data_IF_818228776828
#
_entry.id   IF_818228776828
#
_cell.length_a   1.000
_cell.length_b   1.000
_cell.length_c   1.000
_cell.angle_alpha   90.00
_cell.angle_beta   90.00
_cell.angle_gamma   90.00
#
_symmetry.space_group_name_H-M   'P 1'
#
loop_
_entity.id
_entity.type
_entity.pdbx_description
1 polymer ?
#
# COMPACT_ATOMS: atom_id res chain seq x y z
N UNK A 1 71.94 -16.88 3.15
CA UNK A 1 70.74 -15.51 2.80
C UNK A 1 69.75 -16.41 1.29
N UNK A 2 68.87 -16.82 1.85
CA UNK A 2 68.14 -17.37 1.45
C UNK A 2 66.86 -18.32 1.95
N UNK A 3 65.94 -17.46 2.74
CA UNK A 3 64.81 -17.76 3.26
C UNK A 3 64.42 -16.33 4.00
N UNK A 4 63.66 -15.74 3.54
CA UNK A 4 63.09 -14.45 4.07
C UNK A 4 62.22 -13.57 3.12
N UNK A 5 61.38 -14.56 2.42
CA UNK A 5 60.61 -13.75 0.65
C UNK A 5 59.59 -14.34 0.56
N UNK A 6 59.37 -15.79 1.53
CA UNK A 6 57.54 -16.63 0.90
C UNK A 6 56.54 -16.13 2.15
N UNK A 7 57.16 -14.99 3.28
CA UNK A 7 56.24 -14.81 4.20
C UNK A 7 55.57 -13.32 3.90
N UNK A 8 55.73 -12.53 3.44
CA UNK A 8 55.14 -11.15 2.70
C UNK A 8 54.27 -10.98 2.07
N UNK A 9 54.37 -11.98 0.44
CA UNK A 9 53.49 -12.30 -0.56
C UNK A 9 51.79 -13.21 -0.15
N UNK A 10 51.96 -13.53 1.40
CA UNK A 10 50.35 -13.94 1.26
C UNK A 10 49.61 -12.83 2.11
N UNK A 11 49.76 -11.62 2.36
CA UNK A 11 48.57 -10.27 3.22
C UNK A 11 48.77 -9.50 1.95
N UNK A 12 48.51 -9.57 0.61
CA UNK A 12 47.66 -9.25 0.16
C UNK A 12 47.26 -9.54 -1.37
N UNK A 13 46.08 -8.95 -1.80
CA UNK A 13 45.31 -9.67 -2.59
C UNK A 13 44.65 -11.15 -2.39
N UNK A 14 43.67 -10.85 -1.08
CA UNK A 14 42.32 -11.59 -1.10
C UNK A 14 41.72 -10.22 -1.85
N UNK A 15 41.89 -9.91 -2.88
CA UNK A 15 40.20 -9.20 -3.69
C UNK A 15 39.46 -10.22 -3.68
N UNK A 16 38.87 -10.17 -2.53
CA UNK A 16 37.22 -10.79 -2.82
C UNK A 16 36.69 -10.21 -3.82
N UNK A 17 36.66 -10.81 -5.11
CA UNK A 17 35.93 -10.06 -6.22
C UNK A 17 34.68 -10.68 -5.49
N UNK A 18 34.10 -9.33 -4.78
CA UNK A 18 32.40 -10.12 -4.45
C UNK A 18 31.54 -9.21 -5.25
N UNK A 19 30.60 -10.51 -5.60
CA UNK A 19 29.48 -10.15 -6.40
C UNK A 19 28.58 -9.17 -6.36
N UNK A 20 28.96 -7.89 -7.19
CA UNK A 20 27.89 -6.79 -6.63
C UNK A 20 26.77 -7.20 -7.41
N UNK A 21 25.84 -6.71 -7.10
CA UNK A 21 24.55 -6.82 -7.58
C UNK A 21 24.03 -5.55 -7.87
N UNK A 22 24.07 -5.63 -9.47
CA UNK A 22 23.37 -3.96 -10.22
C UNK A 22 21.91 -4.05 -10.04
N UNK A 23 20.86 -3.18 -9.23
CA UNK A 23 19.47 -3.14 -9.68
C UNK A 23 19.04 -2.22 -10.05
N UNK A 24 17.78 -1.88 -11.08
CA UNK A 24 17.72 -0.60 -11.61
C UNK A 24 16.22 -0.57 -11.51
N UNK A 25 15.72 0.76 -10.73
CA UNK A 25 14.48 1.26 -10.00
C UNK A 25 13.90 2.35 -10.94
N UNK A 26 12.56 2.80 -11.78
CA UNK A 26 12.06 3.98 -11.46
C UNK A 26 11.64 4.73 -10.51
N UNK A 27 12.58 5.46 -9.82
CA UNK A 27 12.60 6.34 -8.33
C UNK A 27 11.68 7.60 -8.83
N UNK A 28 10.92 8.83 -8.10
CA UNK A 28 10.67 9.67 -8.41
C UNK A 28 11.32 10.60 -7.20
N UNK A 29 11.59 12.05 -7.46
CA UNK A 29 12.75 12.28 -6.48
C UNK A 29 11.63 13.51 -6.12
N UNK A 30 12.18 13.80 -4.56
CA UNK A 30 11.54 15.02 -3.93
C UNK A 30 12.38 16.33 -4.27
N UNK A 31 11.95 16.65 -5.43
CA UNK A 31 12.36 17.92 -5.31
C UNK A 31 11.08 19.33 -4.81
N UNK A 32 11.48 20.28 -4.21
CA UNK A 32 10.68 21.68 -4.17
C UNK A 32 10.46 22.25 -5.72
N UNK A 33 10.35 21.59 -6.70
CA UNK A 33 10.54 22.32 -8.15
C UNK A 33 8.90 21.40 -8.21
N UNK A 34 8.38 22.10 -9.04
CA UNK A 34 7.09 21.56 -9.65
C UNK A 34 7.12 20.24 -10.21
N UNK A 35 6.88 19.19 -10.14
CA UNK A 35 6.83 18.20 -10.61
C UNK A 35 7.89 16.98 -10.58
N UNK A 36 7.64 15.99 -10.17
CA UNK A 36 8.78 14.66 -9.89
C UNK A 36 9.18 14.41 -11.10
N UNK A 37 9.75 14.44 -12.17
CA UNK A 37 10.15 13.47 -12.69
C UNK A 37 10.60 12.30 -12.74
N UNK A 38 10.11 11.04 -13.17
CA UNK A 38 10.68 9.64 -12.82
C UNK A 38 11.87 9.62 -13.34
N UNK A 39 12.68 9.00 -12.34
CA UNK A 39 14.53 9.15 -12.87
C UNK A 39 14.77 7.70 -12.67
N UNK A 40 15.70 7.32 -13.56
CA UNK A 40 15.98 6.06 -12.97
C UNK A 40 17.27 6.08 -11.87
N UNK A 41 17.30 5.14 -10.54
CA UNK A 41 17.94 5.03 -9.77
C UNK A 41 18.66 3.44 -9.65
N UNK A 42 20.27 3.38 -9.97
CA UNK A 42 20.95 2.46 -9.98
C UNK A 42 20.93 1.74 -8.64
N UNK A 43 20.91 0.83 -8.29
CA UNK A 43 20.94 0.50 -6.52
C UNK A 43 21.87 -0.76 -7.00
N UNK A 44 23.32 -0.32 -5.61
CA UNK A 44 24.40 -1.50 -6.27
C UNK A 44 23.86 -2.01 -4.65
N UNK A 45 23.94 -3.48 -4.75
CA UNK A 45 24.60 -4.37 -3.10
C UNK A 45 25.68 -4.94 -2.99
N UNK A 46 26.09 -5.49 -1.68
CA UNK A 46 27.07 -6.24 -1.59
C UNK A 46 26.47 -7.66 -1.73
N UNK A 47 27.29 -9.13 -1.19
CA UNK A 47 27.04 -10.32 -0.82
C UNK A 47 26.04 -10.46 0.10
N UNK A 48 25.85 -9.43 1.43
CA UNK A 48 24.68 -9.42 2.18
C UNK A 48 23.67 -8.61 1.80
N UNK A 49 23.36 -8.22 0.96
CA UNK A 49 22.49 -7.43 0.49
C UNK A 49 22.53 -5.91 0.90
N UNK A 50 24.03 -5.44 1.41
CA UNK A 50 23.31 -4.05 1.81
C UNK A 50 23.82 -3.31 0.72
N UNK A 51 22.81 -1.74 0.30
CA UNK A 51 22.91 -0.62 -0.45
C UNK A 51 24.46 -0.20 -0.21
N UNK A 52 25.13 -0.76 -0.99
CA UNK A 52 27.13 0.08 -1.43
C UNK A 52 26.82 1.31 -1.99
N UNK A 53 26.21 1.23 -3.08
CA UNK A 53 25.72 2.54 -3.81
C UNK A 53 24.67 2.99 -4.39
N UNK A 54 23.95 4.05 -4.72
CA UNK A 54 23.06 5.07 -5.26
C UNK A 54 23.39 6.06 -6.46
N UNK A 55 23.22 5.72 -7.74
CA UNK A 55 23.61 6.36 -9.38
C UNK A 55 22.37 6.94 -9.30
N UNK A 56 21.97 7.78 -9.43
CA UNK A 56 20.83 8.75 -10.26
C UNK A 56 20.81 9.03 -11.65
N UNK A 57 20.37 9.04 -12.88
CA UNK A 57 20.42 9.20 -14.03
C UNK A 57 20.73 10.98 -14.31
N UNK A 58 19.84 11.83 -13.81
CA UNK A 58 19.81 13.15 -14.37
C UNK A 58 20.91 14.09 -13.43
N UNK A 59 21.30 13.90 -12.07
CA UNK A 59 22.11 14.61 -11.73
C UNK A 59 23.51 14.28 -11.74
N UNK A 60 24.04 12.84 -12.51
CA UNK A 60 25.64 12.57 -12.47
C UNK A 60 25.63 12.53 -11.04
N UNK A 61 25.48 12.65 -10.07
CA UNK A 61 25.26 12.41 -8.68
C UNK A 61 25.37 10.76 -8.08
N UNK A 62 26.05 10.08 -7.15
CA UNK A 62 26.04 9.32 -6.76
C UNK A 62 25.99 8.88 -5.30
N UNK A 63 26.04 8.61 -4.52
CA UNK A 63 25.73 8.08 -3.39
C UNK A 63 26.71 6.52 -2.54
N UNK A 64 27.64 6.95 -2.11
CA UNK A 64 28.35 5.51 -1.82
C UNK A 64 28.49 5.62 -0.01
N UNK A 65 28.03 4.32 0.41
CA UNK A 65 27.84 3.61 1.75
C UNK A 65 28.92 3.09 1.97
N UNK A 66 29.52 3.45 3.30
CA UNK A 66 30.96 3.20 3.79
C UNK A 66 30.13 2.89 5.60
N UNK A 67 30.29 1.22 5.62
CA UNK A 67 29.80 0.69 6.49
C UNK A 67 31.12 0.95 7.44
N UNK A 68 30.93 1.50 8.48
CA UNK A 68 31.40 1.67 9.86
C UNK A 68 30.97 1.37 11.60
N UNK A 69 31.46 0.99 12.24
CA UNK A 69 29.83 1.02 13.21
C UNK A 69 28.88 1.95 13.75
N UNK A 70 29.10 2.76 12.91
CA UNK A 70 27.45 3.81 12.97
C UNK A 70 27.05 3.87 11.57
N UNK A 71 27.62 2.99 10.33
CA UNK A 71 27.18 2.86 9.34
C UNK A 71 26.70 5.06 8.09
N UNK A 72 27.58 4.95 8.41
CA UNK A 72 27.82 6.62 7.49
C UNK A 72 27.77 6.50 6.02
N UNK A 73 26.65 6.87 5.72
CA UNK A 73 26.50 7.16 3.95
C UNK A 73 27.40 8.60 3.61
N UNK A 74 28.19 8.56 2.65
CA UNK A 74 28.82 9.29 1.49
C UNK A 74 28.33 9.71 0.19
N UNK A 75 27.38 10.94 0.63
CA UNK A 75 26.93 11.08 -1.01
C UNK A 75 28.15 12.19 -1.95
N UNK A 76 28.70 11.48 -2.98
CA UNK A 76 29.24 12.25 -3.87
C UNK A 76 28.88 13.10 -4.81
N UNK A 77 28.95 14.37 -4.95
CA UNK A 77 28.51 15.01 -6.28
C UNK A 77 28.94 15.27 -7.59
N UNK A 78 28.63 15.37 -8.20
CA UNK A 78 29.18 15.54 -9.96
C UNK A 78 30.27 16.88 -10.15
N UNK A 79 30.36 17.91 -8.80
CA UNK A 79 31.35 19.12 -8.84
C UNK A 79 32.22 18.44 -7.74
N UNK A 80 32.54 17.56 -7.10
CA UNK A 80 33.64 16.48 -5.79
C UNK A 80 33.51 16.76 -4.30
N UNK A 81 32.40 17.58 -3.88
CA UNK A 81 31.87 17.82 -3.04
C UNK A 81 31.18 16.91 -2.55
N UNK A 82 31.36 16.44 -1.31
CA UNK A 82 30.97 15.24 -0.46
C UNK A 82 29.74 16.00 0.76
N UNK A 83 29.01 15.33 1.05
CA UNK A 83 28.24 14.86 2.27
C UNK A 83 27.77 13.98 2.39
N UNK A 84 28.05 14.14 4.06
CA UNK A 84 27.92 12.93 5.25
C UNK A 84 26.75 13.41 5.96
N UNK A 85 25.73 11.90 5.63
CA UNK A 85 24.76 11.74 6.58
C UNK A 85 24.39 10.66 7.48
N UNK A 86 24.13 11.02 8.98
CA UNK A 86 24.48 10.41 9.71
C UNK A 86 22.97 9.62 9.75
N UNK A 87 22.44 8.35 9.73
CA UNK A 87 21.29 7.38 9.50
C UNK A 87 21.41 6.86 11.35
N UNK A 88 21.87 7.10 11.86
CA UNK A 88 21.07 6.85 13.65
C UNK A 88 20.35 8.05 13.64
N UNK A 89 19.81 9.25 13.44
CA UNK A 89 18.83 10.02 14.17
C UNK A 89 17.99 9.55 13.65
N UNK A 90 17.76 8.22 12.78
CA UNK A 90 16.11 8.05 12.21
C UNK A 90 15.36 6.81 13.22
N UNK A 91 14.82 7.45 14.30
CA UNK A 91 13.96 6.41 14.67
C UNK A 91 12.93 5.75 13.68
N UNK A 92 12.97 3.98 14.32
CA UNK A 92 11.99 3.39 13.56
C UNK A 92 11.28 2.16 14.44
N UNK A 93 10.20 2.66 14.15
CA UNK A 93 9.17 1.35 14.56
C UNK A 93 8.87 0.70 13.66
N UNK A 94 8.85 -0.28 13.57
CA UNK A 94 8.48 -1.58 12.68
C UNK A 94 7.61 -2.86 12.99
N UNK A 95 6.33 -2.68 12.63
CA UNK A 95 5.30 -4.16 13.00
C UNK A 95 5.63 -5.06 11.64
N UNK A 96 4.65 -6.13 11.80
CA UNK A 96 4.60 -6.99 10.82
C UNK A 96 3.45 -6.48 9.85
N UNK A 97 3.05 -5.39 9.09
CA UNK A 97 2.69 -5.01 8.37
C UNK A 97 2.29 -3.49 8.58
N UNK A 98 3.11 -2.87 9.17
CA UNK A 98 2.97 -1.17 9.47
C UNK A 98 4.80 -1.09 9.70
N UNK A 99 5.17 0.38 9.42
CA UNK A 99 6.43 1.05 10.28
C UNK A 99 5.75 2.28 10.09
N UNK A 100 6.72 3.51 10.93
CA UNK A 100 6.38 4.52 11.32
C UNK A 100 8.33 4.78 11.44
N UNK A 101 8.76 6.25 10.76
CA UNK A 101 10.17 6.81 10.47
C UNK A 101 10.07 8.33 10.92
N UNK A 102 10.80 8.56 12.18
CA UNK A 102 10.96 9.75 11.72
C UNK A 102 12.18 10.41 11.05
N UNK A 103 12.10 11.65 10.32
CA UNK A 103 13.32 12.41 9.82
C UNK A 103 13.41 13.71 10.60
N UNK A 104 14.54 14.22 10.75
CA UNK A 104 14.55 15.59 11.31
C UNK A 104 15.53 15.87 9.50
N UNK A 105 15.22 16.77 8.92
CA UNK A 105 15.71 18.21 7.94
C UNK A 105 15.68 19.33 8.18
N UNK A 106 16.66 20.16 8.61
CA UNK A 106 17.07 21.05 9.01
C UNK A 106 16.06 21.34 10.25
N UNK A 107 15.37 22.32 10.06
CA UNK A 107 14.48 22.70 11.00
C UNK A 107 12.93 21.67 11.34
N UNK A 108 12.73 21.11 10.30
CA UNK A 108 11.78 20.17 10.01
C UNK A 108 11.95 18.86 10.10
N UNK A 109 10.54 18.30 11.06
CA UNK A 109 10.23 16.84 11.45
C UNK A 109 9.73 16.30 10.30
N UNK A 110 9.79 15.72 9.65
CA UNK A 110 9.11 14.22 8.48
C UNK A 110 9.20 13.03 9.94
N UNK A 111 7.68 12.78 9.37
CA UNK A 111 7.32 11.62 9.62
C UNK A 111 6.33 10.57 8.36
N UNK A 112 7.10 9.03 8.33
CA UNK A 112 7.05 8.44 7.19
C UNK A 112 6.26 7.50 7.77
N UNK A 113 4.83 7.62 7.05
CA UNK A 113 4.34 6.17 8.34
C UNK A 113 3.46 5.14 6.96
N UNK A 114 3.87 3.66 6.93
CA UNK A 114 3.19 2.65 6.39
C UNK A 114 2.34 2.43 7.18
N UNK A 115 0.89 2.28 6.62
CA UNK A 115 -0.06 1.57 7.27
C UNK A 115 -0.94 1.23 6.42
N UNK A 116 -1.78 -0.25 6.44
CA UNK A 116 -2.61 -0.25 5.41
C UNK A 116 -2.81 0.08 4.01
N UNK A 117 -1.17 -0.08 3.81
CA UNK A 117 -1.05 0.42 2.28
C UNK A 117 -0.88 1.72 1.67
N UNK A 118 -0.85 2.24 2.81
CA UNK A 118 -0.87 4.10 2.30
C UNK A 118 0.58 4.11 2.99
N UNK A 119 1.53 5.03 2.26
CA UNK A 119 2.94 5.44 2.60
C UNK A 119 2.31 6.97 3.12
N UNK A 120 2.42 7.57 4.24
CA UNK A 120 2.02 8.99 4.61
C UNK A 120 3.05 9.46 5.06
N UNK A 121 3.57 10.67 4.03
CA UNK A 121 4.23 12.16 4.53
C UNK A 121 3.65 12.51 5.38
N UNK A 122 4.17 13.05 6.37
CA UNK A 122 3.76 14.37 7.00
C UNK A 122 4.80 15.29 7.69
N UNK A 123 4.68 16.45 7.70
CA UNK A 123 5.26 17.36 8.22
C UNK A 123 4.72 18.00 9.62
N UNK A 124 5.44 17.00 10.65
CA UNK A 124 4.89 16.96 11.97
C UNK A 124 4.68 18.65 12.86
N UNK A 125 6.44 19.30 12.27
CA UNK A 125 6.17 20.55 12.79
C UNK A 125 4.76 21.67 12.65
N UNK A 126 4.57 21.06 11.55
CA UNK A 126 3.52 22.13 11.16
C UNK A 126 1.78 21.37 11.36
N UNK A 127 2.22 20.04 11.78
CA UNK A 127 0.74 18.87 12.14
C UNK A 127 -0.20 18.73 10.30
N UNK A 128 0.74 18.63 9.14
CA UNK A 128 0.01 18.69 7.94
C UNK A 128 0.47 17.13 7.39
N UNK A 129 -0.30 16.85 6.55
CA UNK A 129 0.11 15.50 5.60
C UNK A 129 0.70 16.22 4.73
N UNK A 130 1.76 16.11 3.91
CA UNK A 130 2.52 16.92 2.73
C UNK A 130 2.05 16.20 1.38
N UNK A 131 1.58 14.61 1.54
CA UNK A 131 1.57 13.97 0.12
C UNK A 131 1.60 12.51 1.32
N UNK A 132 0.39 11.25 0.88
CA UNK A 132 0.64 10.15 0.83
C UNK A 132 0.98 8.79 -0.88
N UNK A 133 0.93 7.83 -0.92
CA UNK A 133 1.09 7.30 -1.62
C UNK A 133 0.02 5.83 -1.61
N UNK A 134 -0.77 5.69 -2.29
CA UNK A 134 -1.24 4.26 -2.30
C UNK A 134 -0.81 3.24 -2.87
N UNK A 135 -0.37 2.08 -1.91
CA UNK A 135 0.75 1.05 -2.40
C UNK A 135 -0.29 -0.36 -2.83
N UNK A 136 0.08 -0.66 -4.26
CA UNK A 136 -0.88 -1.71 -4.67
C UNK A 136 0.20 -2.76 -5.37
N UNK A 137 -0.25 -3.95 -5.77
CA UNK A 137 0.62 -5.15 -6.41
C UNK A 137 -0.41 -5.63 -7.84
N UNK A 138 0.08 -5.40 -8.14
CA UNK A 138 -0.23 -6.23 -9.75
C UNK A 138 0.37 -7.91 -9.90
N UNK A 139 0.54 -8.45 -10.92
CA UNK A 139 1.19 -9.58 -11.39
C UNK A 139 2.71 -9.57 -11.08
N UNK A 140 3.24 -8.89 -11.63
CA UNK A 140 4.91 -8.84 -12.02
C UNK A 140 5.58 -7.31 -11.20
N UNK A 141 4.87 -6.68 -10.59
CA UNK A 141 4.92 -5.27 -10.10
C UNK A 141 4.41 -4.96 -9.24
N UNK A 142 4.95 -3.90 -8.40
CA UNK A 142 4.46 -3.00 -7.44
C UNK A 142 4.40 -1.93 -7.95
N UNK A 143 2.93 -0.89 -7.44
CA UNK A 143 2.76 0.34 -8.19
C UNK A 143 2.47 1.13 -6.43
N UNK A 144 2.86 2.29 -6.84
CA UNK A 144 2.50 3.29 -5.71
C UNK A 144 1.86 4.48 -6.58
N UNK A 145 0.92 4.77 -6.40
CA UNK A 145 -0.02 5.90 -6.94
C UNK A 145 0.39 7.25 -5.81
N UNK A 146 1.16 8.51 -6.01
CA UNK A 146 1.55 9.65 -5.49
C UNK A 146 -0.13 10.32 -5.32
N UNK A 147 -0.32 10.77 -4.11
CA UNK A 147 -1.47 11.43 -4.24
C UNK A 147 -1.30 13.16 -3.20
N UNK A 148 -1.06 14.09 -3.95
CA UNK A 148 -1.06 15.42 -3.21
C UNK A 148 -2.07 15.99 -2.74
N UNK A 149 -1.89 16.95 -1.70
CA UNK A 149 -3.14 17.95 -1.05
C UNK A 149 -3.17 18.90 -2.11
N UNK A 150 -4.28 19.28 -2.86
CA UNK A 150 -4.81 20.29 -3.20
C UNK A 150 -5.27 21.88 -2.41
N UNK A 151 -5.66 21.18 -1.98
CA UNK A 151 -6.23 22.33 -1.01
C UNK A 151 -7.74 21.85 -0.19
N UNK A 152 -8.37 22.86 0.77
CA UNK A 152 -9.42 22.00 1.70
C UNK A 152 -10.87 22.45 0.28
N UNK A 153 -12.09 21.35 1.08
CA UNK A 153 -13.32 21.65 0.37
C UNK A 153 -13.60 22.99 0.67
N UNK A 154 -13.52 23.62 1.75
CA UNK A 154 -13.90 25.37 2.37
C UNK A 154 -13.53 25.94 0.89
N UNK A 155 -11.83 26.02 0.56
CA UNK A 155 -11.61 26.46 -0.31
C UNK A 155 -12.06 26.90 -1.61
N UNK A 156 -12.42 25.37 -2.03
CA UNK A 156 -13.18 25.33 -3.33
C UNK A 156 -14.94 25.60 -3.53
N UNK A 157 -15.37 26.17 -1.40
CA UNK A 157 -16.53 26.39 -1.68
C UNK A 157 -17.33 25.77 -1.31
N UNK A 158 -17.39 24.60 -0.58
CA UNK A 158 -18.13 23.33 -0.19
C UNK A 158 -18.07 23.99 1.28
N UNK A 159 -19.33 23.42 2.24
CA UNK A 159 -19.35 23.53 3.79
C UNK A 159 -18.44 22.39 4.19
N UNK A 160 -17.33 22.12 4.47
CA UNK A 160 -16.35 20.93 5.10
C UNK A 160 -15.04 21.67 4.83
N UNK A 161 -14.13 20.95 6.24
CA UNK A 161 -12.82 20.94 6.51
C UNK A 161 -11.98 20.22 5.35
N UNK A 162 -12.66 19.23 4.59
CA UNK A 162 -11.79 18.22 4.47
C UNK A 162 -11.22 18.18 3.46
N UNK A 163 -9.68 17.65 3.09
CA UNK A 163 -9.08 18.00 2.59
C UNK A 163 -8.85 16.67 1.06
N UNK A 164 -8.53 17.73 0.09
CA UNK A 164 -8.52 17.60 -1.43
C UNK A 164 -7.76 17.14 -1.62
N UNK A 165 -7.70 15.58 -2.45
CA UNK A 165 -5.97 15.04 -2.75
C UNK A 165 -6.18 14.55 -5.05
N UNK A 166 -5.29 15.10 -5.16
CA UNK A 166 -5.33 14.66 -6.48
C UNK A 166 -4.11 13.94 -7.02
N UNK A 167 -4.73 12.60 -7.49
CA UNK A 167 -3.99 11.74 -8.16
C UNK A 167 -3.73 11.93 -9.33
N UNK A 168 -2.02 12.42 -9.11
CA UNK A 168 -1.68 13.34 -10.47
C UNK A 168 -0.91 12.04 -11.26
N UNK A 169 -1.37 11.04 -11.11
CA UNK A 169 -0.80 10.06 -12.58
C UNK A 169 0.60 9.43 -12.34
N UNK A 170 1.16 9.96 -11.20
CA UNK A 170 2.35 9.66 -11.38
C UNK A 170 2.31 8.16 -10.19
N UNK A 171 2.81 6.82 -11.42
CA UNK A 171 2.54 5.64 -10.81
C UNK A 171 4.10 5.14 -10.94
N UNK A 172 4.40 4.96 -9.59
CA UNK A 172 5.84 4.50 -9.60
C UNK A 172 5.12 2.77 -9.41
N UNK A 173 6.25 2.35 -10.27
CA UNK A 173 6.56 1.05 -10.72
C UNK A 173 7.59 0.18 -10.51
N UNK A 174 7.58 -0.58 -9.66
CA UNK A 174 8.46 -1.32 -9.10
C UNK A 174 8.65 -2.92 -9.53
N UNK A 175 9.81 -3.50 -10.29
CA UNK A 175 9.34 -5.12 -10.57
C UNK A 175 9.52 -5.66 -9.03
N UNK A 176 8.39 -6.89 -8.88
CA UNK A 176 8.60 -7.53 -7.78
C UNK A 176 10.17 -8.72 -7.92
N UNK A 177 10.35 -8.78 -8.71
CA UNK A 177 11.54 -9.62 -9.05
C UNK A 177 13.01 -8.62 -8.64
N UNK A 178 12.92 -6.80 -8.70
CA UNK A 178 14.11 -6.76 -8.36
C UNK A 178 13.62 -6.07 -6.48
N UNK A 179 12.52 -6.11 -6.64
CA UNK A 179 12.82 -5.49 -5.16
C UNK A 179 12.96 -7.17 -4.30
N UNK A 180 12.72 -7.94 -4.81
CA UNK A 180 12.88 -9.24 -4.47
C UNK A 180 14.68 -9.80 -3.88
N UNK A 181 15.39 -9.10 -5.39
CA UNK A 181 16.47 -9.03 -4.85
C UNK A 181 17.28 -7.96 -4.28
N UNK A 182 16.29 -6.83 -3.81
CA UNK A 182 16.62 -5.94 -2.91
C UNK A 182 17.23 -6.25 -1.34
N UNK A 183 15.87 -7.54 -1.56
CA UNK A 183 15.44 -7.83 -0.21
C UNK A 183 16.01 -9.24 0.41
N UNK A 184 16.87 -8.82 1.32
CA UNK A 184 18.04 -9.39 2.03
C UNK A 184 17.13 -10.32 3.06
N UNK A 185 17.20 -11.76 3.29
CA UNK A 185 16.42 -12.78 4.41
C UNK A 185 16.76 -11.92 5.62
N UNK A 186 18.32 -11.36 5.67
CA UNK A 186 18.14 -10.63 6.98
C UNK A 186 17.09 -9.51 7.72
N UNK A 187 16.70 -9.34 8.07
CA UNK A 187 15.64 -8.09 8.69
C UNK A 187 16.54 -6.97 9.36
N UNK A 188 17.65 -7.03 9.38
CA UNK A 188 18.85 -6.11 10.33
C UNK A 188 19.08 -5.28 9.15
N UNK A 189 19.26 -5.98 7.93
CA UNK A 189 19.76 -5.74 6.49
C UNK A 189 18.75 -4.63 5.83
N UNK A 190 17.58 -5.23 5.53
CA UNK A 190 16.72 -4.68 4.99
C UNK A 190 16.09 -3.20 6.11
N UNK A 191 16.03 -3.26 7.59
CA UNK A 191 15.83 -2.07 8.35
C UNK A 191 17.07 -1.16 7.62
N UNK A 192 18.48 -1.39 7.51
CA UNK A 192 19.62 -0.55 7.14
C UNK A 192 19.34 -0.14 5.66
N UNK A 193 19.09 -0.88 4.85
CA UNK A 193 18.67 -0.34 3.23
C UNK A 193 17.56 0.62 3.46
N UNK A 194 16.44 0.12 4.53
CA UNK A 194 15.10 1.51 4.57
C UNK A 194 15.70 2.53 5.19
N UNK A 195 16.56 2.80 6.10
CA UNK A 195 17.41 3.91 6.54
C UNK A 195 18.39 5.15 5.15
N UNK A 196 18.85 3.94 4.64
CA UNK A 196 19.60 4.75 3.19
C UNK A 196 18.49 5.18 2.54
N UNK A 197 17.72 4.32 1.81
CA UNK A 197 16.47 4.85 1.03
C UNK A 197 15.99 6.02 1.59
N UNK A 198 15.51 5.93 3.18
CA UNK A 198 14.74 7.40 3.47
C UNK A 198 16.15 8.83 3.57
N UNK A 199 16.94 8.46 3.81
CA UNK A 199 18.00 9.55 4.23
C UNK A 199 18.27 10.35 2.62
N UNK A 200 18.25 9.33 1.47
CA UNK A 200 18.04 9.55 -0.34
C UNK A 200 16.95 10.03 -0.32
N UNK A 201 16.15 10.28 0.35
CA UNK A 201 14.61 10.72 -0.22
C UNK A 201 14.06 9.16 -1.05
N UNK A 202 14.48 8.04 -1.33
CA UNK A 202 13.78 7.15 -2.45
C UNK A 202 12.85 6.56 -1.45
N UNK A 203 11.87 7.10 -0.32
CA UNK A 203 11.05 6.55 0.49
C UNK A 203 9.90 5.53 0.16
N UNK A 204 9.60 5.86 -1.16
CA UNK A 204 9.12 4.60 -1.88
C UNK A 204 8.94 3.65 -2.23
N UNK A 205 10.46 2.88 -1.78
CA UNK A 205 10.58 1.67 -2.22
C UNK A 205 10.67 1.02 -0.74
N UNK A 206 11.00 1.75 0.52
CA UNK A 206 10.44 1.00 1.89
C UNK A 206 9.60 -0.10 2.36
N UNK A 207 8.08 0.09 1.59
CA UNK A 207 7.29 -0.58 2.04
C UNK A 207 7.87 -2.26 1.97
N UNK A 208 7.92 -2.22 0.53
CA UNK A 208 8.61 -3.49 0.19
C UNK A 208 9.61 -3.85 0.39
N UNK A 209 10.82 -3.56 0.97
CA UNK A 209 11.58 -4.15 1.55
C UNK A 209 10.95 -4.29 3.26
N UNK A 210 10.62 -3.98 4.34
CA UNK A 210 10.23 -3.58 5.11
C UNK A 210 9.50 -4.80 5.38
N UNK A 211 8.23 -4.68 4.34
CA UNK A 211 6.62 -5.67 5.16
C UNK A 211 7.05 -6.70 3.97
N UNK A 212 6.69 -8.09 4.70
CA UNK A 212 6.58 -9.44 4.50
C UNK A 212 5.38 -9.68 3.60
N UNK A 213 5.14 -8.99 2.97
CA UNK A 213 3.99 -9.47 1.52
C UNK A 213 2.68 -9.42 1.60
N UNK A 214 2.04 -9.10 0.43
CA UNK A 214 0.61 -9.11 0.07
C UNK A 214 0.27 -7.65 0.18
N UNK A 215 0.77 -6.61 -0.64
CA UNK A 215 -0.38 -5.42 -0.68
C UNK A 215 -1.50 -5.52 -1.45
N UNK A 216 -2.33 -6.53 -1.16
CA UNK A 216 -3.57 -6.51 -1.79
C UNK A 216 -4.35 -5.34 -1.08
N UNK A 217 -4.52 -4.35 -1.57
CA UNK A 217 -6.02 -3.47 -0.92
C UNK A 217 -6.96 -3.41 -0.59
N UNK A 218 -6.84 -3.75 0.75
CA UNK A 218 -7.98 -4.78 1.87
C UNK A 218 -8.38 -3.34 2.11
N UNK A 219 -9.95 -3.22 2.19
CA UNK A 219 -10.77 -2.55 3.12
C UNK A 219 -10.15 -2.73 4.48
N UNK A 220 -9.74 -1.20 5.06
CA UNK A 220 -9.59 -0.83 6.42
C UNK A 220 -10.17 -1.75 7.29
N UNK A 221 -11.48 -1.78 7.00
CA UNK A 221 -12.90 -2.44 7.80
C UNK A 221 -14.27 -2.76 7.11
N UNK A 222 -14.57 -4.07 7.30
CA UNK A 222 -15.71 -4.40 7.33
C UNK A 222 -16.55 -4.64 8.34
N UNK A 223 -18.11 -3.96 8.31
CA UNK A 223 -19.16 -3.99 9.34
C UNK A 223 -20.56 -4.09 9.00
N UNK A 224 -20.98 -4.85 9.61
CA UNK A 224 -22.56 -4.73 9.16
C UNK A 224 -23.53 -4.18 10.27
N UNK A 225 -24.80 -3.73 10.10
CA UNK A 225 -26.17 -3.47 11.24
C UNK A 225 -26.07 -4.86 11.78
N UNK A 226 -26.04 -6.03 10.90
CA UNK A 226 -26.68 -7.63 11.32
C UNK A 226 -25.72 -8.71 10.89
N UNK A 227 -25.34 -9.42 11.91
CA UNK A 227 -24.59 -10.63 11.64
C UNK A 227 -25.17 -12.08 12.26
N UNK A 228 -24.96 -13.18 11.41
CA UNK A 228 -25.88 -14.20 12.03
C UNK A 228 -24.60 -14.61 12.42
N UNK A 229 -25.26 -15.36 13.57
CA UNK A 229 -24.27 -16.79 13.79
C UNK A 229 -25.31 -18.15 14.17
N UNK A 230 -24.53 -19.15 14.33
CA UNK A 230 -25.51 -20.40 14.03
C UNK A 230 -24.33 -21.13 14.25
N UNK A 231 -24.49 -21.93 15.52
CA UNK A 231 -23.80 -22.73 16.30
C UNK A 231 -22.12 -22.17 16.64
N UNK A 232 -21.05 -22.69 15.82
CA UNK A 232 -20.25 -22.30 15.64
C UNK A 232 -19.62 -21.44 14.34
N UNK A 233 -20.46 -21.35 13.88
CA UNK A 233 -20.53 -20.65 12.16
C UNK A 233 -21.08 -19.20 12.82
N UNK A 234 -19.85 -18.02 12.36
CA UNK A 234 -20.17 -16.77 12.51
C UNK A 234 -19.94 -15.91 11.03
N UNK A 235 -21.18 -15.34 10.41
CA UNK A 235 -21.26 -15.07 9.43
C UNK A 235 -20.88 -13.66 9.82
N UNK A 236 -19.90 -12.79 9.77
CA UNK A 236 -19.63 -11.62 10.21
C UNK A 236 -19.10 -10.52 9.01
N UNK A 237 -19.30 -9.64 8.97
CA UNK A 237 -18.95 -8.34 8.17
C UNK A 237 -17.41 -8.95 7.52
N UNK A 238 -16.61 -9.01 8.14
CA UNK A 238 -15.12 -9.38 7.74
C UNK A 238 -15.14 -10.42 6.94
N UNK A 239 -16.09 -11.35 6.64
CA UNK A 239 -15.92 -12.61 5.86
C UNK A 239 -16.10 -11.99 4.44
N UNK A 240 -16.91 -11.03 4.20
CA UNK A 240 -16.84 -10.06 3.38
C UNK A 240 -15.50 -9.96 1.96
N UNK A 241 -14.52 -9.83 3.18
CA UNK A 241 -13.30 -9.51 2.42
C UNK A 241 -12.36 -10.53 1.31
N UNK A 242 -13.16 -12.07 1.12
CA UNK A 242 -12.69 -12.71 0.41
C UNK A 242 -13.26 -13.91 -0.28
N UNK A 243 -13.20 -14.38 -1.41
CA UNK A 243 -14.14 -15.33 -2.26
C UNK A 243 -14.27 -16.33 -0.85
N UNK A 244 -12.81 -17.05 -0.40
CA UNK A 244 -12.54 -18.38 0.61
C UNK A 244 -13.20 -18.12 1.68
N UNK A 245 -14.48 -18.95 2.05
CA UNK A 245 -14.58 -18.80 3.22
C UNK A 245 -16.07 -18.84 3.65
N UNK A 246 -16.63 -18.68 4.84
CA UNK A 246 -18.26 -18.34 5.00
C UNK A 246 -18.41 -16.96 4.23
N UNK A 247 -19.77 -16.89 4.22
CA UNK A 247 -20.34 -15.04 3.75
C UNK A 247 -20.61 -14.93 4.56
N UNK A 248 -20.70 -13.16 4.88
CA UNK A 248 -21.80 -12.50 5.72
C UNK A 248 -22.88 -12.94 5.50
N UNK A 249 -23.82 -13.22 6.46
CA UNK A 249 -25.15 -13.75 6.67
C UNK A 249 -26.34 -12.55 7.43
N UNK A 250 -27.30 -12.09 6.70
CA UNK A 250 -28.01 -10.95 7.85
C UNK A 250 -28.71 -11.89 9.50
N UNK A 251 -28.70 -11.02 9.82
CA UNK A 251 -29.27 -11.74 11.03
C UNK A 251 -30.84 -11.68 11.14
N UNK A 252 -31.22 -10.61 10.46
CA UNK A 252 -32.22 -10.28 10.42
C UNK A 252 -33.75 -11.04 8.84
N UNK A 253 -33.14 -12.13 8.36
CA UNK A 253 -33.65 -13.04 7.75
C UNK A 253 -33.68 -12.42 6.46
N UNK A 254 -34.40 -11.87 5.49
CA UNK A 254 -34.05 -11.72 3.92
C UNK A 254 -33.17 -10.06 4.04
N UNK A 255 -32.57 -9.27 5.26
CA UNK A 255 -31.55 -8.30 5.31
C UNK A 255 -32.20 -7.19 4.99
N UNK A 256 -33.60 -6.97 4.20
CA UNK A 256 -34.28 -5.72 3.87
C UNK A 256 -33.87 -4.15 4.81
N UNK A 257 -32.94 -3.38 4.43
CA UNK A 257 -32.72 -2.33 5.02
C UNK A 257 -31.40 -2.42 6.00
N UNK A 258 -30.86 -3.78 5.76
CA UNK A 258 -29.38 -4.06 6.89
C UNK A 258 -28.48 -3.67 5.47
N UNK A 259 -27.38 -2.87 6.17
CA UNK A 259 -26.62 -2.08 6.25
C UNK A 259 -25.53 -2.79 6.05
N UNK A 260 -24.26 -2.34 5.28
CA UNK A 260 -22.84 -3.22 5.12
C UNK A 260 -22.16 -2.00 5.02
N UNK A 261 -20.78 -1.78 5.68
CA UNK A 261 -19.83 -0.64 5.48
C UNK A 261 -18.21 -1.06 5.17
N UNK A 262 -17.81 -0.75 4.52
CA UNK A 262 -16.59 -0.91 3.92
C UNK A 262 -15.79 0.10 3.94
N UNK A 263 -14.60 0.40 4.40
CA UNK A 263 -13.41 1.80 4.68
C UNK A 263 -12.30 1.26 3.64
N UNK A 264 -12.61 1.89 2.28
CA UNK A 264 -11.47 1.42 1.82
C UNK A 264 -10.19 2.81 0.93
N UNK A 265 -9.43 2.38 0.82
CA UNK A 265 -8.60 3.70 -0.07
C UNK A 265 -9.24 3.83 -1.51
N UNK A 266 -9.25 5.57 -1.22
CA UNK A 266 -9.87 6.29 -2.39
C UNK A 266 -9.09 6.16 -3.58
N UNK A 267 -9.83 5.94 -4.72
CA UNK A 267 -8.84 5.88 -6.14
C UNK A 267 -10.46 6.27 -7.19
N UNK A 268 -9.40 7.11 -8.22
CA UNK A 268 -10.49 7.40 -9.07
C UNK A 268 -10.88 6.06 -10.05
N UNK A 269 -12.01 5.45 -10.13
CA UNK A 269 -12.57 4.57 -11.05
C UNK A 269 -12.80 3.05 -10.46
N UNK A 270 -12.04 3.38 -9.05
CA UNK A 270 -12.59 1.87 -8.28
C UNK A 270 -13.74 1.58 -7.91
N UNK A 271 -13.96 0.05 -8.78
CA UNK A 271 -15.31 -0.79 -8.78
C UNK A 271 -15.46 -1.47 -7.45
N UNK A 272 -16.66 -2.02 -7.71
CA UNK A 272 -16.71 -3.22 -6.21
C UNK A 272 -17.12 -4.83 -6.85
N UNK A 273 -16.44 -5.24 -6.38
CA UNK A 273 -16.54 -6.80 -7.38
C UNK A 273 -17.91 -7.27 -6.10
N UNK A 274 -18.94 -7.49 -6.54
CA UNK A 274 -19.79 -8.34 -5.61
C UNK A 274 -20.09 -9.76 -5.96
N UNK A 275 -19.57 -10.71 -4.69
CA UNK A 275 -20.52 -12.12 -5.35
C UNK A 275 -21.50 -12.24 -4.12
N UNK A 276 -22.42 -12.22 -5.36
CA UNK A 276 -24.23 -12.28 -4.79
C UNK A 276 -24.32 -14.12 -3.82
N UNK A 277 -24.74 -14.13 -3.02
CA UNK A 277 -25.56 -15.77 -2.43
C UNK A 277 -24.63 -16.15 -2.03
N UNK A 278 -24.83 -16.86 -1.53
CA UNK A 278 -23.79 -18.18 -0.59
C UNK A 278 -23.20 -19.05 -1.47
N UNK A 279 -21.83 -18.62 -2.12
CA UNK A 279 -21.19 -19.36 -3.37
C UNK A 279 -19.81 -20.55 -2.40
N UNK A 280 -20.81 -21.62 -1.62
CA UNK A 280 -19.65 -22.48 -1.22
C UNK A 280 -19.30 -23.85 -2.29
N UNK A 281 -17.52 -24.26 -2.55
CA UNK A 281 -17.39 -24.86 -3.12
C UNK A 281 -17.87 -26.40 -3.32
N UNK A 282 -18.33 -26.61 -1.82
CA UNK A 282 -18.76 -28.48 -1.88
C UNK A 282 -20.53 -28.35 -1.55
N UNK A 283 -21.12 -26.99 -1.25
CA UNK A 283 -22.26 -26.94 -1.55
C UNK A 283 -23.40 -25.69 -2.31
N UNK A 284 -22.88 -26.15 -3.61
CA UNK A 284 -23.89 -24.62 -4.91
C UNK A 284 -24.75 -24.76 -4.37
N UNK A 285 -26.09 -25.57 -4.23
CA UNK A 285 -27.42 -25.71 -4.01
C UNK A 285 -27.44 -24.31 -2.79
N UNK A 286 -26.37 -24.06 -2.05
CA UNK A 286 -26.94 -22.60 -0.99
C UNK A 286 -27.04 -21.41 -1.26
N UNK A 287 -26.21 -21.38 -3.01
CA UNK A 287 -26.65 -20.29 -3.41
C UNK A 287 -28.35 -19.92 -3.66
N UNK A 288 -28.95 -21.07 -3.90
CA UNK A 288 -30.26 -20.87 -4.22
C UNK A 288 -31.51 -21.25 -3.17
N UNK A 289 -30.82 -21.85 -2.21
CA UNK A 289 -31.39 -21.91 -0.64
C UNK A 289 -31.38 -20.90 0.25
N UNK A 290 -30.59 -19.78 -0.15
CA UNK A 290 -30.23 -18.85 0.83
C UNK A 290 -30.87 -17.37 -0.25
N UNK A 291 -31.41 -16.53 0.59
CA UNK A 291 -31.79 -14.99 0.23
C UNK A 291 -30.37 -14.59 -0.51
N UNK A 292 -30.62 -13.67 -1.65
CA UNK A 292 -30.10 -13.00 -2.49
C UNK A 292 -30.33 -11.78 -2.36
N UNK A 293 -29.03 -10.41 -2.62
CA UNK A 293 -29.52 -9.56 -2.78
C UNK A 293 -29.96 -9.21 -4.20
N UNK A 294 -31.02 -8.13 -4.38
CA UNK A 294 -31.48 -8.08 -5.54
C UNK A 294 -31.42 -6.86 -6.24
N UNK A 295 -31.79 -5.59 -5.03
CA UNK A 295 -31.31 -4.43 -5.53
C UNK A 295 -30.73 -3.46 -4.01
N UNK A 296 -29.62 -3.02 -4.32
CA UNK A 296 -28.94 -2.38 -3.61
C UNK A 296 -28.94 -1.17 -3.45
N UNK A 297 -28.60 -0.06 -2.38
CA UNK A 297 -28.20 1.55 -2.18
C UNK A 297 -26.67 1.71 -2.06
N UNK A 298 -25.91 1.82 -2.74
CA UNK A 298 -24.21 1.90 -2.20
C UNK A 298 -24.44 4.05 -2.05
N UNK A 299 -24.04 4.39 -1.10
CA UNK A 299 -23.59 5.67 -0.60
C UNK A 299 -22.44 6.06 -0.04
N UNK A 300 -21.38 7.27 -0.75
CA UNK A 300 -20.45 7.15 -0.35
C UNK A 300 -20.81 8.21 1.13
N UNK A 301 -20.73 8.04 2.05
CA UNK A 301 -20.71 8.82 3.09
C UNK A 301 -20.10 9.71 4.06
N UNK A 302 -18.59 10.18 3.21
CA UNK A 302 -17.85 11.87 2.91
C UNK A 302 -18.80 12.45 2.28
N UNK A 303 -19.46 12.14 1.27
CA UNK A 303 -20.05 13.20 0.27
C UNK A 303 -21.51 13.47 0.31
N UNK A 304 -22.00 12.49 0.79
CA UNK A 304 -23.29 11.79 0.58
C UNK A 304 -23.90 11.20 -0.64
N UNK A 305 -23.35 11.11 -1.63
CA UNK A 305 -24.02 10.89 -2.93
C UNK A 305 -23.80 8.87 -2.87
N UNK A 306 -24.92 9.32 -3.69
CA UNK A 306 -25.55 7.55 -3.65
C UNK A 306 -25.72 6.88 -5.12
N UNK A 307 -26.06 5.85 -5.47
CA UNK A 307 -26.66 4.93 -6.39
C UNK A 307 -27.36 3.65 -6.02
N UNK A 308 -28.29 3.55 -7.05
CA UNK A 308 -28.77 2.19 -6.55
C UNK A 308 -28.33 1.24 -7.84
N UNK A 309 -28.72 0.42 -7.50
CA UNK A 309 -28.33 -0.83 -8.52
C UNK A 309 -28.93 -2.10 -8.36
N UNK A 310 -29.63 -2.89 -9.54
CA UNK A 310 -29.70 -4.04 -9.72
C UNK A 310 -29.12 -5.14 -10.16
N UNK A 311 -28.88 -5.90 -9.05
CA UNK A 311 -27.88 -7.49 -9.51
C UNK A 311 -28.77 -8.07 -10.09
N UNK A 312 -28.00 -8.69 -10.46
CA UNK A 312 -28.66 -10.04 -12.06
C UNK A 312 -28.73 -11.06 -10.51
N UNK A 313 -29.36 -12.31 -10.53
CA UNK A 313 -29.79 -13.79 -10.08
C UNK A 313 -28.51 -14.17 -10.59
N UNK A 314 -27.61 -14.13 -10.66
CA UNK A 314 -26.28 -14.90 -10.96
C UNK A 314 -25.18 -15.35 -9.82
N UNK A 315 -24.54 -16.56 -9.90
CA UNK A 315 -23.00 -16.41 -8.80
C UNK A 315 -22.10 -15.75 -9.27
N UNK A 316 -22.12 -15.74 -11.09
CA UNK A 316 -20.90 -14.61 -11.39
C UNK A 316 -20.93 -13.41 -10.51
N UNK A 317 -19.48 -13.09 -10.67
CA UNK A 317 -18.94 -11.72 -9.97
C UNK A 317 -19.96 -10.41 -10.84
N UNK A 318 -19.97 -9.82 -10.09
CA UNK A 318 -20.59 -8.49 -10.53
C UNK A 318 -19.88 -7.08 -10.32
N UNK A 319 -19.06 -6.17 -11.22
CA UNK A 319 -18.32 -5.07 -11.03
C UNK A 319 -19.22 -4.35 -11.19
N UNK A 320 -19.40 -3.58 -10.20
CA UNK A 320 -20.50 -2.04 -10.08
C UNK A 320 -18.99 -1.01 -9.81
N UNK A 321 -19.29 -0.37 -10.96
CA UNK A 321 -18.39 0.86 -10.80
C UNK A 321 -19.33 2.08 -9.89
N UNK A 322 -18.11 3.02 -9.65
CA UNK A 322 -18.49 3.88 -8.38
C UNK A 322 -17.74 5.37 -8.57
N UNK A 323 -17.58 5.09 -10.34
CA UNK A 323 -17.53 6.81 -10.63
C UNK A 323 -18.37 7.88 -9.97
N UNK A 324 -19.69 7.60 -10.20
CA UNK A 324 -21.01 8.23 -9.67
C UNK A 324 -20.74 8.52 -8.40
N UNK A 325 -20.31 7.85 -7.43
CA UNK A 325 -19.83 8.06 -6.02
C UNK A 325 -19.04 8.87 -5.72
N UNK A 326 -18.09 9.58 -6.33
CA UNK A 326 -16.95 10.86 -6.20
C UNK A 326 -16.40 9.81 -5.15
N UNK A 327 -15.64 9.08 -5.70
CA UNK A 327 -15.03 8.31 -4.63
C UNK A 327 -13.49 8.69 -4.24
N UNK A 328 -12.91 9.87 -4.81
CA UNK A 328 -11.05 10.30 -4.78
C UNK A 328 -11.28 11.42 -4.01
N UNK A 329 -12.00 11.65 -2.63
CA UNK A 329 -12.13 12.71 -2.10
C UNK A 329 -10.87 12.67 -1.00
N UNK A 330 -10.90 12.17 -0.31
CA UNK A 330 -10.55 11.64 1.25
C UNK A 330 -9.35 10.79 0.85
N UNK A 331 -8.23 10.15 1.75
CA UNK A 331 -7.30 9.19 1.52
C UNK A 331 -7.95 8.27 1.67
N UNK A 332 -9.34 8.22 2.49
CA UNK A 332 -10.29 6.76 2.53
C UNK A 332 -11.68 6.90 1.90
N UNK A 333 -12.14 6.35 1.87
CA UNK A 333 -13.79 6.51 1.10
C UNK A 333 -15.25 5.73 2.23
N UNK A 334 -15.50 5.75 2.79
CA UNK A 334 -16.89 5.04 3.74
C UNK A 334 -17.71 4.98 2.45
N UNK A 335 -18.07 3.81 2.28
CA UNK A 335 -19.31 3.13 1.64
C UNK A 335 -20.11 2.48 2.29
N UNK A 336 -21.70 2.69 2.52
CA UNK A 336 -22.54 2.09 2.96
C UNK A 336 -23.26 1.16 2.12
N UNK A 337 -23.47 0.67 1.74
CA UNK A 337 -24.20 -0.35 0.94
C UNK A 337 -25.72 -0.80 1.80
N UNK A 338 -26.76 -0.33 1.25
CA UNK A 338 -28.09 -0.79 1.92
C UNK A 338 -28.74 -1.83 1.18
N UNK A 339 -29.64 -3.24 1.53
CA UNK A 339 -29.75 -3.68 1.31
C UNK A 339 -31.56 -3.26 1.10
N UNK A 340 -31.60 -3.13 -0.39
CA UNK A 340 -33.26 -3.00 -0.79
C UNK A 340 -34.21 -3.86 -1.05
N UNK A 341 -33.87 -4.79 -1.72
CA UNK A 341 -34.94 -5.73 -2.08
C UNK A 341 -34.00 -7.17 -2.36
N UNK A 342 -35.13 -8.17 -2.34
CA UNK A 342 -33.72 -9.64 -2.06
C UNK A 342 -34.87 -10.71 -3.35
N UNK A 343 -33.87 -11.81 -4.14
CA UNK A 343 -34.88 -12.86 -4.28
C UNK A 343 -34.44 -13.92 -3.09
N UNK A 344 -35.89 -14.23 -2.93
CA UNK A 344 -36.09 -15.15 -1.68
C UNK A 344 -35.11 -16.48 -1.73
N UNK A 345 -35.00 -17.14 -1.02
CA UNK A 345 -34.34 -18.32 -1.08
C UNK A 345 -35.23 -19.23 -0.95
N UNK A 346 -35.03 -20.47 -1.45
CA UNK A 346 -35.72 -21.78 -1.52
C UNK A 346 -36.15 -22.46 -0.39
N UNK A 347 -35.00 -22.24 0.63
CA UNK A 347 -35.25 -22.72 2.20
C UNK A 347 -35.26 -21.82 2.85
N UNK A 348 -34.24 -21.08 3.08
CA UNK A 348 -33.87 -20.42 3.69
C UNK A 348 -34.18 -18.42 3.67
N UNK A 349 -34.70 -17.82 4.75
CA UNK A 349 -35.08 -16.18 4.57
C UNK A 349 -33.67 -15.78 4.66
N UNK A 350 -32.18 -16.10 5.22
CA UNK A 350 -31.44 -15.36 5.42
C UNK A 350 -30.53 -14.90 4.10
N UNK A 351 -30.28 -13.66 4.15
CA UNK A 351 -29.73 -13.23 3.20
C UNK A 351 -27.84 -13.39 3.21
N UNK A 352 -27.52 -14.01 2.50
CA UNK A 352 -26.25 -14.16 2.26
C UNK A 352 -25.55 -13.20 1.03
N UNK A 353 -24.15 -12.64 1.09
CA UNK A 353 -23.47 -12.60 0.45
C UNK A 353 -22.07 -12.90 0.62
N UNK A 354 -21.50 -13.40 -0.29
CA UNK A 354 -19.97 -14.06 -0.23
C UNK A 354 -18.86 -13.27 -0.43
N UNK A 355 -18.59 -11.95 -0.94
CA UNK A 355 -17.66 -11.32 -1.06
C UNK A 355 -18.24 -10.01 -1.36
N UNK A 356 -17.61 -9.07 -0.84
CA UNK A 356 -17.88 -7.43 -1.59
C UNK A 356 -16.05 -7.19 -1.51
N UNK A 357 -16.02 -6.71 -2.82
CA UNK A 357 -13.95 -6.48 -2.86
C UNK A 357 -13.95 -5.31 -3.78
N UNK A 358 -13.34 -4.33 -3.13
CA UNK A 358 -12.78 -3.06 -3.84
C UNK A 358 -11.92 -3.71 -5.11
N UNK A 359 -11.92 -3.06 -6.28
CA UNK A 359 -11.33 -3.06 -7.36
C UNK A 359 -11.13 -2.06 -8.18
N UNK A 360 -9.30 -1.86 -8.26
CA UNK A 360 -8.75 -0.52 -8.71
C UNK A 360 -7.89 -0.74 -10.23
#
# INVERSE_FOLDING_TARGET
MKKIIASIFMFTLFIYLYAENTLLFEVGEFSDKMFPSSQKCEIKTDELGRIIRLKYEKENSYSSITYDESAHIIVHFADGSLRELNIENLNFHVDNDSFCINRFFDTTEYKYEFKNQLLICSDVTKNEIKEYYICRESDDNYELCLCRYVCSLRDSGYDSDALIFDSQGYNYIYSKKEINNLKSKDKSINLLNAKILIAEGIFSLVPFILINDSVVTTPDYYKASSELKEKTAFYKAENLRTLDGLPWASKNGYGINDKIFIKTPSLYNMKLAIYNGYQSKTRKDLYKANSRAKKIKIRNLETGNSIEINLIDTPAVQNISLEKLDVSYNVYTTLEITILEVYPGDKYKDLCIQAIIPVY
#
